data_IF_275919863300
#
_entry.id   IF_275919863300
#
_cell.length_a   1.000
_cell.length_b   1.000
_cell.length_c   1.000
_cell.angle_alpha   90.00
_cell.angle_beta   90.00
_cell.angle_gamma   90.00
#
_symmetry.space_group_name_H-M   'P 1'
#
loop_
_entity.id
_entity.type
_entity.pdbx_description
1 polymer ?
#
# COMPACT_ATOMS: atom_id res chain seq x y z
N UNK A 1 15.40 28.78 17.96
CA UNK A 1 13.97 28.25 17.76
C UNK A 1 13.93 27.97 16.41
N UNK A 2 13.57 26.61 15.45
CA UNK A 2 13.54 26.05 14.67
C UNK A 2 12.69 27.30 13.52
N UNK A 3 12.94 27.36 12.15
CA UNK A 3 12.17 27.81 11.66
C UNK A 3 10.89 26.76 10.70
N UNK A 4 10.06 27.88 10.51
CA UNK A 4 8.69 27.12 9.82
C UNK A 4 8.82 26.02 8.85
N UNK A 5 10.37 26.59 7.96
CA UNK A 5 10.60 25.35 7.13
C UNK A 5 11.29 24.37 7.59
N UNK A 6 12.34 24.54 8.67
CA UNK A 6 12.66 23.17 9.06
C UNK A 6 11.93 22.26 9.76
N UNK A 7 10.56 22.97 10.73
CA UNK A 7 9.29 22.01 11.15
C UNK A 7 8.92 21.60 9.94
N UNK A 8 8.30 21.94 8.77
CA UNK A 8 8.02 21.17 7.56
C UNK A 8 8.44 20.15 7.00
N UNK A 9 9.73 20.71 6.79
CA UNK A 9 10.71 19.13 6.33
C UNK A 9 10.98 18.06 7.35
N UNK A 10 10.77 18.72 8.73
CA UNK A 10 10.97 16.89 9.39
C UNK A 10 9.57 16.68 9.33
N UNK A 11 8.96 16.69 9.25
CA UNK A 11 7.06 16.55 8.98
C UNK A 11 7.27 15.73 7.94
N UNK A 12 7.50 16.23 6.84
CA UNK A 12 7.18 15.42 5.43
C UNK A 12 8.00 14.45 5.41
N UNK A 13 9.24 14.00 5.89
CA UNK A 13 10.22 13.00 6.33
C UNK A 13 9.49 12.04 6.99
N UNK A 14 9.11 12.23 8.09
CA UNK A 14 8.75 11.50 8.99
C UNK A 14 6.85 10.85 8.54
N UNK A 15 6.20 11.57 7.95
CA UNK A 15 4.99 11.21 7.08
C UNK A 15 5.62 9.81 5.67
N UNK A 16 6.44 10.66 5.23
CA UNK A 16 7.52 9.85 4.01
C UNK A 16 7.31 7.90 4.77
N UNK A 17 8.52 8.43 5.83
CA UNK A 17 8.65 7.25 6.11
C UNK A 17 7.65 6.23 6.88
N UNK A 18 6.47 6.90 7.44
CA UNK A 18 5.83 6.16 7.93
C UNK A 18 5.18 5.26 6.78
N UNK A 19 5.03 5.84 5.81
CA UNK A 19 3.66 5.88 4.82
C UNK A 19 4.15 4.86 3.80
N UNK A 20 5.86 4.43 3.79
CA UNK A 20 7.20 3.34 3.10
C UNK A 20 6.66 2.24 3.81
N UNK A 21 7.05 2.60 5.35
CA UNK A 21 7.04 1.31 6.17
C UNK A 21 5.56 0.86 6.46
N UNK A 22 4.68 1.37 6.05
CA UNK A 22 3.11 0.83 6.05
C UNK A 22 2.97 0.33 5.09
N UNK A 23 3.74 0.65 3.75
CA UNK A 23 3.22 -0.19 2.20
C UNK A 23 4.19 -1.43 2.74
N UNK A 24 5.34 -1.19 2.92
CA UNK A 24 6.33 -2.85 3.30
C UNK A 24 5.63 -3.81 4.34
N UNK A 25 5.47 -3.09 5.49
CA UNK A 25 4.77 -4.48 6.39
C UNK A 25 3.83 -5.06 5.86
N UNK A 26 2.93 -3.90 4.94
CA UNK A 26 1.25 -4.74 4.38
C UNK A 26 2.07 -5.35 3.52
N UNK A 27 2.87 -5.18 2.45
CA UNK A 27 3.18 -5.78 1.38
C UNK A 27 3.95 -7.02 1.64
N UNK A 28 4.82 -7.24 2.63
CA UNK A 28 5.55 -7.99 3.27
C UNK A 28 4.14 -9.03 4.06
N UNK A 29 3.79 -9.07 4.62
CA UNK A 29 2.23 -9.56 5.64
C UNK A 29 1.69 -10.02 4.53
N UNK A 30 1.11 -10.06 3.81
CA UNK A 30 0.15 -10.47 2.23
C UNK A 30 1.30 -11.10 1.85
N UNK A 31 2.40 -11.49 1.50
CA UNK A 31 3.37 -12.38 0.28
C UNK A 31 3.36 -13.31 1.54
N UNK A 32 3.35 -12.87 2.46
CA UNK A 32 3.79 -13.89 4.02
C UNK A 32 2.87 -14.65 3.91
N UNK A 33 1.55 -14.70 4.15
CA UNK A 33 0.12 -14.89 4.30
C UNK A 33 -0.39 -15.78 2.79
N UNK A 34 0.22 -15.44 2.05
CA UNK A 34 0.08 -16.28 0.28
C UNK A 34 0.89 -17.50 0.89
N UNK A 35 1.87 -17.11 0.68
CA UNK A 35 3.06 -18.15 1.05
C UNK A 35 2.67 -19.30 1.89
N UNK A 36 2.73 -18.81 3.54
CA UNK A 36 2.18 -19.89 4.27
C UNK A 36 0.72 -20.97 4.09
N UNK A 37 -0.42 -19.82 3.52
CA UNK A 37 -1.62 -20.70 3.32
C UNK A 37 -1.43 -21.57 2.57
N UNK A 38 -0.36 -21.53 1.05
CA UNK A 38 -0.25 -22.57 0.59
C UNK A 38 0.36 -23.55 0.92
N UNK A 39 1.22 -23.55 1.87
CA UNK A 39 1.95 -25.00 2.48
C UNK A 39 1.00 -26.01 3.57
N UNK A 40 0.11 -25.35 3.55
CA UNK A 40 -1.05 -25.97 4.53
C UNK A 40 -1.88 -26.82 3.50
N UNK A 41 -2.06 -26.46 2.24
CA UNK A 41 -3.44 -26.81 1.68
C UNK A 41 -2.73 -28.06 0.54
N UNK A 42 -1.69 -28.51 0.35
CA UNK A 42 -1.55 -29.79 -0.73
C UNK A 42 -2.03 -29.66 -2.16
N UNK A 43 -2.08 -28.34 -2.57
CA UNK A 43 -2.32 -27.66 -3.92
C UNK A 43 -1.42 -28.07 -4.59
N UNK A 44 -1.52 -28.50 -5.52
CA UNK A 44 -0.37 -28.23 -6.74
C UNK A 44 0.58 -26.84 -6.79
N UNK A 45 1.77 -26.90 -6.83
CA UNK A 45 2.27 -25.81 -6.77
C UNK A 45 2.15 -24.46 -8.09
N UNK A 46 1.86 -25.25 -8.80
CA UNK A 46 1.26 -24.49 -9.88
C UNK A 46 0.05 -23.38 -9.85
N UNK A 47 -0.82 -23.61 -9.07
CA UNK A 47 -2.13 -23.11 -8.57
C UNK A 47 -2.16 -22.31 -7.39
N UNK A 48 -1.07 -22.56 -6.31
CA UNK A 48 -0.40 -21.95 -5.41
C UNK A 48 0.09 -20.23 -5.88
N UNK A 49 0.75 -20.81 -6.76
CA UNK A 49 1.33 -19.38 -7.34
C UNK A 49 0.85 -18.44 -8.40
N UNK A 50 -0.24 -19.24 -9.27
CA UNK A 50 -1.40 -18.01 -9.91
C UNK A 50 -2.18 -17.31 -9.11
N UNK A 51 -2.78 -18.62 -7.90
CA UNK A 51 -3.79 -17.56 -7.22
C UNK A 51 -3.85 -16.81 -6.12
N UNK A 52 -2.43 -17.04 -5.38
CA UNK A 52 -1.90 -16.64 -3.87
C UNK A 52 -0.54 -16.29 -3.83
N UNK A 53 0.28 -16.71 -4.49
CA UNK A 53 1.42 -15.37 -4.36
C UNK A 53 1.37 -14.48 -5.38
N UNK A 54 1.17 -14.31 -6.40
CA UNK A 54 0.81 -13.36 -7.69
C UNK A 54 0.48 -12.09 -7.12
N UNK A 55 -0.34 -12.40 -5.90
CA UNK A 55 -1.33 -10.74 -5.53
C UNK A 55 0.13 -10.19 -4.69
N UNK A 56 0.27 -10.91 -3.68
CA UNK A 56 1.47 -10.64 -3.16
C UNK A 56 2.56 -10.10 -3.81
N UNK A 57 3.28 -10.81 -5.34
CA UNK A 57 4.34 -10.15 -5.59
C UNK A 57 3.92 -8.83 -6.22
N UNK A 58 2.63 -8.74 -6.66
CA UNK A 58 2.07 -7.68 -7.46
C UNK A 58 2.45 -6.39 -6.02
N UNK A 59 1.93 -6.61 -5.11
CA UNK A 59 1.91 -5.51 -3.76
C UNK A 59 3.32 -5.15 -2.87
N UNK A 60 4.14 -6.26 -3.57
CA UNK A 60 5.81 -5.98 -3.10
C UNK A 60 6.25 -5.31 -4.20
N UNK A 61 6.15 -5.27 -5.37
CA UNK A 61 6.53 -5.14 -6.63
C UNK A 61 5.41 -3.17 -6.74
N UNK A 62 4.75 -2.94 -6.07
CA UNK A 62 3.80 -1.51 -6.04
C UNK A 62 4.83 -0.70 -4.79
N UNK A 63 4.78 -1.65 -3.68
CA UNK A 63 5.97 -0.69 -2.97
C UNK A 63 7.07 -1.04 -3.02
N UNK A 64 7.84 -0.96 -4.14
CA UNK A 64 9.05 -0.47 -4.33
C UNK A 64 8.98 0.37 -5.31
N UNK A 65 8.12 0.29 -6.74
CA UNK A 65 7.42 1.61 -6.89
C UNK A 65 7.66 2.58 -6.55
N UNK A 66 6.53 2.60 -4.85
CA UNK A 66 6.12 3.69 -4.10
C UNK A 66 7.55 4.19 -3.74
N UNK A 67 8.68 3.36 -3.59
CA UNK A 67 9.89 3.83 -2.80
C UNK A 67 10.72 4.69 -3.64
N UNK A 68 10.60 3.99 -5.18
CA UNK A 68 11.69 5.01 -6.02
C UNK A 68 10.74 6.27 -6.58
N UNK A 69 9.61 6.07 -7.22
CA UNK A 69 8.73 7.03 -7.91
C UNK A 69 7.64 7.27 -6.71
N UNK A 70 7.37 8.28 -5.67
CA UNK A 70 6.40 8.76 -4.92
C UNK A 70 5.05 8.90 -5.37
N UNK A 71 4.95 9.88 -6.42
CA UNK A 71 3.69 10.17 -7.03
C UNK A 71 3.25 9.01 -7.77
N UNK A 72 3.70 8.15 -8.18
CA UNK A 72 3.39 6.80 -9.31
C UNK A 72 2.87 5.81 -8.15
N UNK A 73 3.89 5.41 -7.12
CA UNK A 73 3.65 4.52 -6.17
C UNK A 73 2.36 4.98 -5.79
N UNK A 74 1.88 6.52 -5.17
CA UNK A 74 0.82 6.71 -4.48
C UNK A 74 -0.35 6.57 -5.35
N UNK A 75 -0.51 6.56 -6.93
CA UNK A 75 -1.69 6.32 -7.26
C UNK A 75 -1.94 4.50 -7.46
N UNK A 76 -0.12 4.08 -8.03
CA UNK A 76 -1.09 2.86 -7.63
C UNK A 76 -1.62 1.99 -6.35
N UNK A 77 -1.14 2.11 -5.59
CA UNK A 77 -1.69 2.07 -4.34
C UNK A 77 -3.14 2.75 -3.85
N UNK A 78 -3.26 3.37 -4.28
CA UNK A 78 -4.71 4.07 -4.15
C UNK A 78 -5.38 3.63 -5.39
N UNK A 79 -5.06 2.93 -6.64
CA UNK A 79 -5.83 1.24 -7.73
C UNK A 79 -5.93 0.32 -6.83
N UNK A 80 -5.14 0.09 -6.22
CA UNK A 80 -4.37 -1.81 -5.32
C UNK A 80 -5.87 -1.61 -4.13
N UNK A 81 -5.55 -0.57 -3.52
CA UNK A 81 -6.72 -0.41 -2.03
C UNK A 81 -8.13 -0.33 -3.01
N UNK A 82 -8.04 0.60 -3.58
CA UNK A 82 -10.03 0.73 -4.13
C UNK A 82 -10.31 -0.64 -5.50
N UNK A 83 -9.59 -1.53 -5.62
CA UNK A 83 -9.95 -2.64 -6.66
C UNK A 83 -10.08 -3.93 -5.38
N UNK A 84 -9.10 -3.83 -4.41
CA UNK A 84 -9.56 -4.91 -3.22
C UNK A 84 -11.43 -4.42 -2.75
N UNK A 85 -11.21 -3.12 -2.37
CA UNK A 85 -12.34 -2.80 -1.97
C UNK A 85 -13.76 -2.93 -2.40
N UNK A 86 -13.61 -2.89 -4.18
CA UNK A 86 -14.34 -2.88 -5.04
C UNK A 86 -14.68 -4.66 -5.76
N UNK A 87 -13.43 -5.61 -5.90
CA UNK A 87 -13.72 -6.36 -6.39
C UNK A 87 -13.92 -7.92 -5.55
N UNK A 88 -13.21 -7.65 -4.17
CA UNK A 88 -12.81 -8.50 -3.63
C UNK A 88 -14.41 -9.14 -2.77
N UNK A 89 -15.47 -8.58 -2.90
CA UNK A 89 -16.31 -8.60 -1.91
C UNK A 89 -17.43 -9.43 -3.24
N UNK A 90 -17.08 -8.93 -4.36
CA UNK A 90 -17.91 -9.12 -5.68
C UNK A 90 -17.40 -11.12 -5.63
N UNK A 91 -16.31 -11.03 -5.95
CA UNK A 91 -15.61 -12.21 -6.42
C UNK A 91 -15.87 -13.44 -5.10
N UNK A 92 -16.28 -12.78 -3.77
CA UNK A 92 -15.93 -13.69 -2.42
C UNK A 92 -17.39 -13.85 -1.87
N UNK A 93 -18.55 -13.43 -2.35
CA UNK A 93 -19.93 -13.01 -1.68
C UNK A 93 -20.21 -14.81 -0.82
N UNK A 94 -20.26 -15.46 -1.73
CA UNK A 94 -21.34 -16.58 -1.37
C UNK A 94 -19.73 -17.61 -0.86
N UNK A 95 -19.11 -17.75 -1.05
CA UNK A 95 -17.91 -18.32 -1.01
C UNK A 95 -17.43 -17.97 0.76
N UNK A 96 -17.32 -16.92 0.99
CA UNK A 96 -17.04 -16.43 2.67
C UNK A 96 -18.09 -15.73 3.68
N UNK A 97 -17.82 -16.06 4.62
CA UNK A 97 -18.63 -15.14 5.75
C UNK A 97 -18.43 -13.66 5.71
N UNK A 98 -19.66 -12.52 5.57
CA UNK A 98 -19.84 -11.48 5.84
C UNK A 98 -18.25 -10.48 6.77
N UNK A 99 -17.91 -11.57 7.95
CA UNK A 99 -16.42 -11.04 8.42
C UNK A 99 -15.37 -11.41 7.84
N UNK A 100 -15.64 -12.63 7.21
CA UNK A 100 -14.13 -12.42 6.39
C UNK A 100 -13.59 -11.84 5.24
N UNK A 101 -14.75 -11.42 4.65
CA UNK A 101 -14.82 -10.37 3.72
C UNK A 101 -14.26 -8.95 3.89
N UNK A 102 -15.01 -8.25 5.04
CA UNK A 102 -14.41 -6.91 5.88
C UNK A 102 -13.15 -7.01 6.28
N UNK A 103 -12.88 -8.26 7.39
CA UNK A 103 -11.54 -8.52 7.38
C UNK A 103 -10.65 -8.22 6.36
N UNK A 104 -10.56 -9.02 5.13
CA UNK A 104 -9.68 -9.10 4.06
C UNK A 104 -9.43 -7.61 3.30
N UNK A 105 -11.52 -6.95 3.62
CA UNK A 105 -11.14 -5.39 2.87
C UNK A 105 -10.25 -4.25 3.81
N UNK A 106 -10.33 -4.62 5.06
CA UNK A 106 -9.83 -4.05 5.71
C UNK A 106 -8.00 -4.22 6.35
N UNK A 107 -7.87 -5.28 5.46
CA UNK A 107 -6.49 -5.67 6.40
C UNK A 107 -5.66 -5.71 4.99
N UNK A 108 -6.08 -5.53 3.79
CA UNK A 108 -5.73 -6.39 2.44
C UNK A 108 -6.28 -4.97 1.73
N UNK A 109 -7.04 -3.92 1.66
CA UNK A 109 -7.22 -2.40 1.14
C UNK A 109 -6.89 -1.38 1.82
N UNK A 110 -7.58 -1.18 3.41
CA UNK A 110 -7.35 -0.30 3.55
C UNK A 110 -6.32 0.21 4.06
N UNK A 111 -4.27 -0.14 4.18
CA UNK A 111 -3.20 0.22 4.50
C UNK A 111 -2.72 1.04 3.32
N UNK A 112 -2.75 0.49 1.69
CA UNK A 112 -2.48 0.78 0.93
C UNK A 112 -3.66 2.06 0.35
N UNK A 113 -4.49 2.03 0.99
CA UNK A 113 -5.40 3.61 0.46
C UNK A 113 -4.72 4.59 1.58
N UNK A 114 -4.47 4.21 2.94
CA UNK A 114 -3.64 5.16 3.70
C UNK A 114 -2.46 5.57 3.28
N UNK A 115 -1.52 4.59 2.98
CA UNK A 115 -0.09 4.76 2.46
C UNK A 115 -0.37 5.59 1.50
N UNK A 116 -1.06 5.65 -0.03
CA UNK A 116 -1.90 6.37 -0.87
C UNK A 116 -1.92 7.71 -0.47
N UNK A 117 -2.89 8.01 0.36
CA UNK A 117 -3.22 9.54 1.22
C UNK A 117 -1.60 9.88 1.98
N UNK A 118 -0.90 9.09 2.65
CA UNK A 118 -0.03 9.82 2.92
C UNK A 118 1.07 10.11 1.92
N UNK A 119 1.36 9.53 1.53
CA UNK A 119 2.50 9.84 -0.01
C UNK A 119 2.16 10.89 -0.51
N UNK A 120 0.85 10.86 -1.60
CA UNK A 120 0.46 12.63 -2.51
C UNK A 120 0.22 13.40 -1.58
N UNK A 121 0.05 13.75 0.07
CA UNK A 121 -0.28 14.69 1.15
C UNK A 121 1.44 15.37 1.02
N UNK A 122 2.17 13.96 1.54
CA UNK A 122 3.77 14.12 1.27
C UNK A 122 4.33 15.07 0.35
N UNK A 123 3.83 14.44 -1.41
CA UNK A 123 4.47 14.93 -2.46
C UNK A 123 4.25 16.28 -2.60
N UNK A 124 2.55 16.58 -2.15
CA UNK A 124 2.00 18.16 -2.63
C UNK A 124 2.60 19.22 -2.09
N UNK A 125 2.70 18.90 -0.99
CA UNK A 125 3.76 19.51 0.53
C UNK A 125 5.17 19.64 -0.14
N UNK A 126 5.67 18.96 -0.70
CA UNK A 126 6.73 19.00 -1.09
C UNK A 126 7.08 19.70 -2.73
N UNK A 127 6.19 19.67 -3.27
CA UNK A 127 5.88 20.34 -4.19
C UNK A 127 6.07 22.03 -4.30
N UNK A 128 4.64 22.27 -3.36
CA UNK A 128 4.54 23.78 -2.54
C UNK A 128 6.03 24.50 -2.31
N UNK A 129 6.51 23.51 -1.11
CA UNK A 129 8.41 24.06 -0.38
C UNK A 129 8.96 24.60 -1.77
N UNK A 130 8.95 23.37 -3.24
CA UNK A 130 10.05 24.08 -3.58
C UNK A 130 9.58 24.93 -5.03
N UNK A 131 8.56 25.68 -4.87
CA UNK A 131 7.81 26.55 -5.60
C UNK A 131 8.07 28.02 -4.90
N UNK A 132 7.89 28.16 -3.77
CA UNK A 132 8.27 29.10 -2.85
C UNK A 132 10.07 29.32 -2.65
N UNK A 133 10.11 28.25 -2.65
CA UNK A 133 12.24 28.13 -2.54
C UNK A 133 12.82 28.97 -3.73
N UNK A 134 12.11 28.95 -4.91
CA UNK A 134 12.32 28.88 -5.99
C UNK A 134 12.25 30.54 -6.38
N UNK A 135 11.62 31.20 -5.22
CA UNK A 135 11.26 32.66 -5.57
C UNK A 135 11.63 33.96 -5.04
N UNK A 136 12.67 33.47 -4.00
CA UNK A 136 13.51 33.68 -3.16
C UNK A 136 15.22 33.68 -3.63
#
# INVERSE_FOLDING_TARGET
>A
MASFAEILAIRCRHTRTIARCLTLLWAGWWVFFGLSSSFNAGVAPARVLLHIALPGLIFLLTAAIAWRWENFGAKLLLWEGLLVFACYPIITWEANTLATILFVMLTMGLPPLLASILLRSNWQRMRILNLLGRTS
#
